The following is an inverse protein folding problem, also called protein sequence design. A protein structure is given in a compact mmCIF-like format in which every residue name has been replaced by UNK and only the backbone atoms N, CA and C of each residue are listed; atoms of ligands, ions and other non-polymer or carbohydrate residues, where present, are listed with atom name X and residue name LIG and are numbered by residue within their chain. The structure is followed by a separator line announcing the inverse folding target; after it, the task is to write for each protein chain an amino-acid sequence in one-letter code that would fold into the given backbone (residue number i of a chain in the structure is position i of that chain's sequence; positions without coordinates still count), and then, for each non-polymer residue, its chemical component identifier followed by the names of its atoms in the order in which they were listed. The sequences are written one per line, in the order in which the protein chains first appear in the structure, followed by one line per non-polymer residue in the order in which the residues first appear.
data_IF_639548844986
#
_entry.id   IF_639548844986
#
_cell.length_a   1.000
_cell.length_b   1.000
_cell.length_c   1.000
_cell.angle_alpha   90.00
_cell.angle_beta   90.00
_cell.angle_gamma   90.00
#
_symmetry.space_group_name_H-M   'P 1'
#
loop_
_entity.id
_entity.type
_entity.pdbx_description
1 polymer ?
#
# COMPACT_ATOMS: atom_id res chain seq x y z
N UNK A 1 -3.67 -68.43 12.77
CA UNK A 1 -2.66 -67.46 13.19
C UNK A 1 -3.10 -66.47 14.18
N UNK A 2 -1.67 -66.37 14.94
CA UNK A 2 -2.02 -65.30 15.80
C UNK A 2 -1.70 -63.93 15.24
N UNK A 3 -3.04 -63.52 15.77
CA UNK A 3 -2.86 -61.26 15.62
C UNK A 3 -2.36 -60.79 16.93
N UNK A 4 -1.54 -59.86 16.05
CA UNK A 4 -0.53 -59.02 17.25
C UNK A 4 -1.45 -57.66 17.17
N UNK A 5 -1.90 -57.61 18.17
CA UNK A 5 -2.66 -55.78 18.57
C UNK A 5 -0.87 -55.15 19.59
N UNK A 6 -1.03 -54.14 19.08
CA UNK A 6 -0.57 -53.29 20.11
C UNK A 6 0.49 -52.15 19.23
N UNK A 7 -0.14 -51.16 18.94
CA UNK A 7 0.06 -49.65 19.13
C UNK A 7 -0.95 -48.58 19.48
N UNK A 8 -0.77 -48.24 20.37
CA UNK A 8 -1.40 -46.69 21.29
C UNK A 8 -0.95 -46.05 20.27
N UNK A 9 -1.66 -45.36 19.34
CA UNK A 9 -1.56 -44.02 18.77
C UNK A 9 -1.77 -42.90 19.77
N UNK A 10 -0.92 -42.25 20.24
CA UNK A 10 -1.00 -41.03 21.68
C UNK A 10 -2.01 -40.03 21.21
N UNK A 11 -2.67 -39.42 22.06
CA UNK A 11 -3.43 -38.75 21.87
C UNK A 11 -3.18 -37.09 21.20
N UNK A 12 -1.88 -37.09 21.65
CA UNK A 12 -0.93 -36.32 20.84
C UNK A 12 -0.81 -36.07 19.45
N UNK A 13 -0.51 -37.27 18.45
CA UNK A 13 -1.07 -37.49 17.38
C UNK A 13 -2.28 -37.31 16.40
N UNK A 14 -3.36 -37.51 17.16
CA UNK A 14 -5.07 -37.31 16.56
C UNK A 14 -4.99 -35.57 17.21
N UNK A 15 -4.10 -34.92 18.29
CA UNK A 15 -4.54 -33.86 17.83
C UNK A 15 -4.16 -33.36 16.68
N UNK A 16 -2.81 -33.58 16.30
CA UNK A 16 -1.86 -32.87 15.27
C UNK A 16 -2.57 -33.56 13.75
N UNK A 17 -3.39 -34.72 14.07
CA UNK A 17 -3.84 -34.81 12.58
C UNK A 17 -5.15 -34.33 12.75
N UNK A 18 -5.57 -33.70 13.57
CA UNK A 18 -7.82 -33.16 13.38
C UNK A 18 -7.10 -31.64 13.21
N UNK A 19 -5.84 -31.12 13.57
CA UNK A 19 -5.46 -29.74 13.02
C UNK A 19 -4.81 -29.78 11.57
N UNK A 20 -4.43 -30.61 11.24
CA UNK A 20 -4.26 -30.84 9.90
C UNK A 20 -4.82 -31.20 8.83
N UNK A 21 -6.17 -31.64 9.54
CA UNK A 21 -7.17 -31.66 8.02
C UNK A 21 -8.36 -30.68 7.94
N UNK A 22 -8.33 -29.44 8.49
CA UNK A 22 -9.10 -28.49 8.83
C UNK A 22 -8.80 -27.29 7.62
N UNK A 23 -7.57 -27.34 7.15
CA UNK A 23 -6.34 -26.29 6.59
C UNK A 23 -6.59 -26.17 4.64
N UNK A 24 -6.84 -27.38 4.26
CA UNK A 24 -6.47 -27.51 2.72
C UNK A 24 -7.97 -26.48 2.28
N UNK A 25 -7.27 -24.83 2.29
CA UNK A 25 -8.04 -24.27 0.91
C UNK A 25 -7.65 -24.92 0.02
N UNK A 26 -8.00 -25.69 -0.95
CA UNK A 26 -7.65 -25.81 -2.72
C UNK A 26 -6.90 -24.31 -3.00
N UNK A 27 -5.94 -24.67 -3.80
CA UNK A 27 -4.95 -23.46 -4.16
C UNK A 27 -5.96 -23.14 -5.41
N UNK A 28 -6.49 -22.00 -5.43
CA UNK A 28 -6.72 -21.05 -6.45
C UNK A 28 -6.00 -20.67 -7.65
N UNK A 29 -5.87 -22.12 -8.56
CA UNK A 29 -5.46 -21.92 -10.02
C UNK A 29 -6.32 -20.97 -10.76
N UNK A 30 -5.78 -19.43 -10.76
CA UNK A 30 -5.68 -18.43 -11.15
C UNK A 30 -4.31 -18.02 -11.66
N UNK A 31 -3.95 -18.54 -12.81
CA UNK A 31 -2.18 -17.56 -13.46
C UNK A 31 -2.58 -16.60 -13.49
N UNK A 32 -2.72 -15.53 -12.55
CA UNK A 32 -2.37 -14.31 -12.35
C UNK A 32 -1.37 -13.82 -12.96
N UNK A 33 -1.41 -12.71 -13.78
CA UNK A 33 0.10 -12.50 -14.22
C UNK A 33 0.90 -11.16 -13.66
N UNK A 34 0.16 -10.92 -11.93
CA UNK A 34 0.91 -10.61 -11.22
C UNK A 34 1.02 -10.99 -9.69
N UNK A 35 1.96 -10.98 -8.74
CA UNK A 35 1.64 -11.58 -7.72
C UNK A 35 1.07 -10.76 -6.80
N UNK A 36 -0.28 -10.70 -6.44
CA UNK A 36 -1.32 -10.04 -5.70
C UNK A 36 -1.21 -10.20 -4.16
N UNK A 37 -1.31 -9.88 -3.30
CA UNK A 37 -0.37 -9.66 -1.70
C UNK A 37 -2.02 -10.35 -0.92
N UNK A 38 -2.99 -10.91 -1.46
CA UNK A 38 -4.01 -12.05 -1.03
C UNK A 38 -3.07 -13.23 -0.85
N UNK A 39 -2.16 -13.31 -2.00
CA UNK A 39 -1.56 -14.49 -1.87
C UNK A 39 -0.45 -14.86 -0.78
N UNK A 40 0.48 -13.81 -0.52
CA UNK A 40 0.84 -14.04 0.55
C UNK A 40 0.48 -14.55 2.16
N UNK A 41 -0.95 -13.91 2.20
CA UNK A 41 -1.39 -14.81 3.43
C UNK A 41 -1.86 -15.85 3.20
N UNK A 42 -2.04 -16.59 2.24
CA UNK A 42 -2.77 -17.65 1.73
C UNK A 42 -1.25 -18.48 1.67
N UNK A 43 0.07 -18.15 1.53
CA UNK A 43 1.75 -19.22 1.45
C UNK A 43 1.51 -19.16 2.76
N UNK A 44 1.71 -18.05 3.31
CA UNK A 44 2.27 -18.10 4.99
C UNK A 44 1.58 -18.32 6.48
N UNK A 45 -0.10 -17.93 5.91
CA UNK A 45 -0.48 -18.04 7.03
C UNK A 45 -2.03 -19.16 6.86
N UNK A 46 -2.17 -19.75 5.49
CA UNK A 46 -3.00 -20.87 5.38
C UNK A 46 -4.61 -20.08 5.11
N UNK A 47 -4.43 -19.05 5.05
CA UNK A 47 -5.59 -18.30 4.91
C UNK A 47 -6.05 -16.94 4.45
N UNK A 48 -6.79 -16.33 3.87
CA UNK A 48 -7.19 -14.88 3.45
C UNK A 48 -7.61 -14.33 4.43
N UNK A 49 -7.10 -13.29 4.96
CA UNK A 49 -7.13 -12.05 5.33
C UNK A 49 -8.03 -10.82 5.09
N UNK A 50 -8.23 -10.39 5.89
CA UNK A 50 -9.25 -9.12 5.72
C UNK A 50 -8.86 -7.91 6.71
N UNK A 51 -8.24 -6.59 5.57
CA UNK A 51 -7.75 -5.47 6.61
C UNK A 51 -8.76 -4.84 7.35
N UNK A 52 -8.97 -4.68 8.56
CA UNK A 52 -10.35 -3.70 8.85
C UNK A 52 -9.35 -2.79 9.94
N UNK A 53 -9.86 -1.40 9.20
CA UNK A 53 -9.48 -0.38 9.26
C UNK A 53 -10.06 0.23 11.12
N UNK A 54 -8.67 0.55 11.21
CA UNK A 54 -9.24 0.74 12.82
C UNK A 54 -8.34 2.79 13.18
N UNK A 55 -9.04 3.58 13.56
CA UNK A 55 -8.15 4.90 13.93
C UNK A 55 -7.71 4.67 15.32
N UNK A 56 -6.73 4.52 15.50
CA UNK A 56 -6.27 5.16 16.97
C UNK A 56 -6.42 6.61 17.43
N UNK A 57 -6.82 7.81 16.74
CA UNK A 57 -6.25 9.04 17.08
C UNK A 57 -5.01 9.56 17.60
N UNK A 58 -4.17 8.61 16.51
CA UNK A 58 -2.86 9.36 16.55
C UNK A 58 -2.77 10.42 15.99
N UNK A 59 -1.71 11.28 15.51
CA UNK A 59 -0.97 12.01 14.82
C UNK A 59 0.09 11.75 13.87
N UNK A 60 0.14 12.90 12.77
CA UNK A 60 1.37 12.88 12.15
C UNK A 60 2.35 14.42 12.24
N UNK A 61 3.96 14.57 12.21
CA UNK A 61 4.88 15.24 12.57
C UNK A 61 4.62 16.26 11.95
N UNK A 62 3.99 16.39 10.46
CA UNK A 62 3.40 17.14 9.62
C UNK A 62 2.39 17.81 9.89
N UNK A 63 1.68 17.78 10.75
CA UNK A 63 0.63 17.91 11.24
C UNK A 63 0.28 19.10 12.50
N UNK A 64 1.08 18.17 13.42
CA UNK A 64 1.42 18.79 15.20
C UNK A 64 2.46 20.14 15.52
N UNK A 65 3.28 20.18 14.12
CA UNK A 65 3.94 21.22 14.82
C UNK A 65 5.72 20.57 14.59
N UNK A 66 5.58 19.40 14.78
CA UNK A 66 6.99 18.95 15.06
C UNK A 66 8.07 19.08 13.66
N UNK A 67 7.13 19.13 12.55
CA UNK A 67 7.81 18.98 11.33
C UNK A 67 7.24 20.17 10.48
N UNK A 68 5.90 20.35 10.60
CA UNK A 68 4.77 21.51 10.04
C UNK A 68 3.60 20.88 10.08
N UNK A 69 3.18 22.08 9.91
CA UNK A 69 1.94 21.95 10.31
C UNK A 69 0.40 21.72 9.15
N UNK A 70 -0.39 21.15 8.92
CA UNK A 70 -1.37 20.91 7.93
C UNK A 70 -1.01 20.11 6.94
N UNK A 71 -0.05 19.46 7.35
CA UNK A 71 0.26 17.96 6.50
C UNK A 71 1.34 17.81 5.19
N UNK A 72 1.48 16.80 4.41
CA UNK A 72 1.55 16.54 2.64
C UNK A 72 0.37 17.88 1.97
N UNK A 73 0.93 18.01 0.89
CA UNK A 73 0.38 18.89 0.08
C UNK A 73 -1.32 18.14 -0.41
N UNK A 74 -0.86 16.88 -1.03
CA UNK A 74 -1.81 15.95 -1.22
C UNK A 74 -3.26 14.98 -0.15
N UNK A 75 -2.46 15.31 1.31
CA UNK A 75 -3.29 14.45 2.21
C UNK A 75 -4.51 15.06 2.91
N UNK A 76 -5.54 14.17 2.83
CA UNK A 76 -6.25 14.20 3.18
C UNK A 76 -7.02 13.22 3.72
N UNK A 77 -6.81 12.91 5.07
CA UNK A 77 -7.06 10.99 5.75
C UNK A 77 -8.40 11.08 5.87
N UNK A 78 -9.47 12.24 6.12
CA UNK A 78 -11.18 11.43 5.85
C UNK A 78 -11.44 11.07 4.41
N UNK A 79 -10.72 11.35 3.53
CA UNK A 79 -10.67 10.52 2.02
C UNK A 79 -10.93 9.16 1.86
N UNK A 80 -10.46 8.53 3.08
CA UNK A 80 -9.08 7.53 2.65
C UNK A 80 -9.38 6.41 3.41
N UNK A 81 -10.32 6.68 4.78
CA UNK A 81 -10.50 5.77 5.94
C UNK A 81 -12.54 5.64 5.52
N UNK A 82 -12.99 4.53 6.45
CA UNK A 82 -14.29 4.33 6.04
C UNK A 82 -14.96 5.01 7.61
N UNK A 83 -16.35 5.05 7.07
CA UNK A 83 -17.32 5.50 7.92
C UNK A 83 -17.41 5.18 9.61
N UNK A 84 -17.07 3.62 9.75
CA UNK A 84 -16.95 3.29 10.98
C UNK A 84 -15.63 3.29 11.68
N UNK A 85 -14.38 3.71 11.50
CA UNK A 85 -13.30 3.90 11.77
C UNK A 85 -13.00 5.66 11.93
N UNK A 86 -13.68 5.89 13.60
CA UNK A 86 -13.29 7.28 14.38
C UNK A 86 -12.88 7.27 15.15
N UNK A 87 -12.01 7.95 15.24
CA UNK A 87 -11.54 7.62 16.98
C UNK A 87 -12.41 8.18 18.23
N UNK A 88 -13.55 8.86 18.14
CA UNK A 88 -14.50 8.75 19.27
C UNK A 88 -14.74 7.03 19.75
N UNK A 89 -14.64 6.37 18.79
CA UNK A 89 -15.43 4.90 19.06
C UNK A 89 -13.52 4.17 19.24
N UNK A 90 -14.31 3.42 20.53
CA UNK A 90 -12.83 2.25 21.29
C UNK A 90 -12.53 1.72 19.87
N UNK A 91 -11.02 0.98 19.63
CA UNK A 91 -10.42 0.16 18.96
C UNK A 91 -11.55 -1.07 18.79
N UNK A 92 -11.66 -1.85 19.56
CA UNK A 92 -12.69 -3.04 19.88
C UNK A 92 -14.04 -2.42 19.00
N UNK A 93 -14.42 -1.33 19.19
CA UNK A 93 -15.70 -0.95 18.58
C UNK A 93 -15.65 -0.99 17.25
N UNK A 94 -14.43 -0.07 16.17
CA UNK A 94 -14.32 0.14 15.18
C UNK A 94 -13.88 -1.21 14.29
N UNK A 95 -13.34 -2.34 14.87
CA UNK A 95 -13.14 -3.48 14.58
C UNK A 95 -14.48 -4.76 14.16
N UNK A 96 -15.55 -4.45 15.20
CA UNK A 96 -16.71 -5.37 15.26
C UNK A 96 -17.26 -4.48 14.59
N UNK A 97 -17.85 -3.06 13.86
CA UNK A 97 -18.47 -2.46 12.88
C UNK A 97 -17.59 -2.78 11.68
N UNK A 98 -16.39 -2.49 11.51
CA UNK A 98 -15.36 -3.36 10.12
C UNK A 98 -15.51 -4.44 10.15
N UNK A 99 -15.85 -5.86 10.72
CA UNK A 99 -16.01 -6.93 10.93
C UNK A 99 -17.60 -6.98 9.96
N UNK A 100 -18.68 -6.33 10.64
CA UNK A 100 -19.69 -6.32 9.86
C UNK A 100 -19.71 -5.91 8.88
N UNK A 101 -19.10 -4.72 8.28
CA UNK A 101 -18.80 -4.11 7.07
C UNK A 101 -18.75 -5.18 6.30
N UNK A 102 -17.44 -5.66 6.24
CA UNK A 102 -16.67 -6.75 5.65
C UNK A 102 -17.70 -7.97 5.85
N UNK A 103 -18.32 -8.25 6.06
CA UNK A 103 -19.15 -9.74 5.84
C UNK A 103 -19.99 -9.38 4.99
N UNK A 104 -20.60 -8.27 4.31
CA UNK A 104 -21.97 -7.97 3.93
C UNK A 104 -21.16 -7.79 2.24
N UNK A 105 -19.59 -7.29 2.54
CA UNK A 105 -18.99 -7.20 1.30
C UNK A 105 -18.45 -8.15 0.84
N UNK A 106 -17.82 -8.66 1.26
CA UNK A 106 -16.25 -10.04 1.54
C UNK A 106 -17.16 -11.54 2.39
N UNK A 107 -17.79 -12.27 1.26
CA UNK A 107 -18.15 -13.56 2.14
C UNK A 107 -17.28 -14.34 2.04
N UNK A 108 -15.92 -13.99 1.48
CA UNK A 108 -14.78 -14.96 1.34
C UNK A 108 -14.14 -14.72 2.62
N UNK A 109 -14.23 -13.48 3.73
CA UNK A 109 -13.10 -13.22 4.48
C UNK A 109 -13.74 -14.59 5.81
N UNK A 110 -12.66 -15.23 6.05
CA UNK A 110 -11.77 -16.10 7.25
C UNK A 110 -12.04 -15.42 8.65
N UNK A 111 -10.63 -14.63 8.03
CA UNK A 111 -10.01 -13.88 9.16
C UNK A 111 -9.68 -12.61 9.27
N UNK A 112 -9.79 -11.85 10.24
CA UNK A 112 -9.40 -10.23 10.19
C UNK A 112 -7.67 -9.79 11.00
N UNK A 113 -7.71 -8.46 10.39
CA UNK A 113 -6.09 -8.31 10.68
C UNK A 113 -6.69 -6.94 11.01
N UNK A 114 -6.00 -6.02 11.78
CA UNK A 114 -6.16 -4.95 12.29
C UNK A 114 -5.28 -4.03 11.53
N UNK A 115 -6.07 -3.07 10.66
CA UNK A 115 -5.31 -2.30 10.09
C UNK A 115 -5.25 -0.64 10.40
N UNK A 116 -3.91 -0.06 11.00
CA UNK A 116 -3.87 1.34 11.45
C UNK A 116 -4.09 2.21 10.28
N UNK A 117 -4.54 2.89 9.74
CA UNK A 117 -4.06 3.00 8.48
C UNK A 117 -4.37 4.91 8.51
N UNK A 118 -4.94 5.41 8.77
CA UNK A 118 -4.81 7.01 9.53
C UNK A 118 -3.96 7.70 9.91
N UNK A 119 -2.69 8.77 9.46
CA UNK A 119 -1.50 9.20 10.09
C UNK A 119 -0.26 8.54 10.18
N UNK A 120 -0.09 8.74 10.99
CA UNK A 120 1.76 7.78 11.28
C UNK A 120 1.17 7.19 12.48
N UNK A 121 1.27 5.62 12.48
CA UNK A 121 0.52 4.59 13.36
C UNK A 121 1.69 4.25 14.09
N UNK A 122 3.24 4.94 14.08
CA UNK A 122 4.18 4.78 15.18
C UNK A 122 4.54 6.10 15.69
N UNK A 123 3.95 7.24 15.49
CA UNK A 123 4.45 8.35 16.07
C UNK A 123 4.12 8.40 17.34
N UNK A 124 4.01 8.01 18.58
CA UNK A 124 3.90 8.17 19.55
C UNK A 124 5.05 7.70 20.78
N UNK A 125 4.80 7.73 21.92
CA UNK A 125 5.87 7.06 22.43
C UNK A 125 5.60 5.04 22.97
N UNK A 126 6.62 4.33 23.09
CA UNK A 126 6.36 2.95 22.87
C UNK A 126 5.46 2.54 24.04
N UNK A 127 5.20 2.47 24.73
CA UNK A 127 4.37 2.29 26.22
C UNK A 127 3.20 2.70 25.77
N UNK A 128 2.92 3.71 25.14
CA UNK A 128 1.26 4.05 24.12
C UNK A 128 1.06 2.91 23.14
N UNK A 129 2.48 2.61 22.23
CA UNK A 129 1.45 1.93 21.33
C UNK A 129 1.56 0.48 21.51
N UNK A 130 1.94 0.04 22.19
CA UNK A 130 1.80 -1.25 23.43
C UNK A 130 0.71 -1.03 23.42
N UNK A 131 -0.31 0.14 23.96
CA UNK A 131 -1.32 -0.43 25.08
C UNK A 131 -2.71 -0.32 23.88
N UNK A 132 -2.81 1.20 22.55
CA UNK A 132 -3.51 0.91 21.57
C UNK A 132 -3.34 -0.59 20.85
N UNK A 133 -2.19 -1.56 20.34
CA UNK A 133 -2.01 -2.08 19.98
C UNK A 133 -2.96 -3.67 20.83
N UNK A 134 -2.35 -3.39 21.89
CA UNK A 134 -2.96 -4.69 22.79
C UNK A 134 -3.95 -4.62 22.70
N UNK A 135 -4.87 -3.52 22.70
CA UNK A 135 -6.56 -3.32 21.96
C UNK A 135 -6.85 -4.34 21.14
N UNK A 136 -6.66 -3.72 19.95
CA UNK A 136 -7.00 -4.58 18.83
C UNK A 136 -6.22 -6.03 19.20
N UNK A 137 -5.44 -6.69 19.16
CA UNK A 137 -4.91 -8.31 19.73
C UNK A 137 -5.75 -8.74 20.66
N UNK A 138 -6.54 -8.04 21.59
CA UNK A 138 -7.18 -8.72 22.50
C UNK A 138 -8.61 -9.31 21.91
N UNK A 139 -9.18 -8.61 20.66
CA UNK A 139 -9.62 -9.02 19.53
C UNK A 139 -9.87 -10.55 19.43
N UNK A 140 -10.58 -11.26 19.59
CA UNK A 140 -10.75 -13.12 19.18
C UNK A 140 -10.32 -13.12 17.65
N UNK A 141 -11.68 -12.10 16.96
CA UNK A 141 -11.56 -12.37 15.61
C UNK A 141 -9.89 -12.13 14.56
N UNK A 142 -8.82 -11.19 15.57
CA UNK A 142 -7.87 -10.91 14.95
C UNK A 142 -6.72 -11.03 15.41
N UNK A 143 -5.95 -11.47 13.75
CA UNK A 143 -4.91 -12.14 13.74
C UNK A 143 -3.19 -11.58 13.70
N UNK A 144 -3.44 -10.12 13.71
CA UNK A 144 -2.33 -9.46 13.71
C UNK A 144 -2.91 -7.80 13.43
N UNK A 145 -2.09 -7.19 13.25
CA UNK A 145 -1.77 -5.57 13.12
C UNK A 145 -1.02 -5.21 11.44
N UNK A 146 -1.70 -4.43 11.19
CA UNK A 146 -1.00 -4.06 9.76
C UNK A 146 -1.03 -2.57 10.46
N UNK A 147 0.29 -1.39 10.14
CA UNK A 147 0.72 -0.41 10.92
C UNK A 147 0.65 0.77 9.14
N UNK A 148 0.46 1.19 9.13
CA UNK A 148 0.46 2.34 8.13
C UNK A 148 1.08 3.83 8.61
N UNK A 149 2.70 3.85 8.77
CA UNK A 149 3.06 4.77 8.72
C UNK A 149 4.28 5.56 7.93
N UNK A 150 4.78 6.56 8.55
CA UNK A 150 5.57 7.89 7.71
C UNK A 150 7.20 6.73 8.20
N UNK A 151 8.04 6.25 7.10
CA UNK A 151 9.85 5.80 7.51
C UNK A 151 10.48 6.69 8.47
N UNK A 152 10.17 7.92 8.89
CA UNK A 152 11.22 8.48 9.78
C UNK A 152 10.40 9.33 11.05
N UNK A 153 8.91 7.95 11.53
CA UNK A 153 8.54 7.40 12.39
C UNK A 153 8.65 6.44 13.12
N UNK A 154 9.82 5.68 13.02
CA UNK A 154 9.83 3.90 13.16
C UNK A 154 11.34 4.73 13.80
N UNK A 155 11.92 4.01 15.32
CA UNK A 155 13.52 3.79 15.39
C UNK A 155 13.33 2.04 16.24
N UNK A 156 15.14 2.06 16.64
CA UNK A 156 14.89 0.39 16.56
C UNK A 156 14.13 -0.21 17.96
N UNK A 157 13.94 0.51 18.71
CA UNK A 157 13.18 0.36 19.81
C UNK A 157 11.77 -0.25 19.64
N UNK A 158 10.78 0.75 18.63
CA UNK A 158 10.06 0.21 18.18
C UNK A 158 9.45 -1.01 17.46
N UNK A 159 10.41 -1.23 16.55
CA UNK A 159 10.97 -2.85 16.00
C UNK A 159 11.31 -3.37 16.67
N UNK A 160 12.35 -3.35 17.33
CA UNK A 160 12.34 -4.40 18.42
C UNK A 160 11.22 -5.23 18.79
N UNK A 161 10.30 -4.57 19.43
CA UNK A 161 9.14 -4.74 19.98
C UNK A 161 8.23 -5.20 19.32
N UNK A 162 8.14 -5.03 17.82
CA UNK A 162 7.35 -5.20 16.67
C UNK A 162 7.65 -6.66 16.47
N UNK A 163 9.00 -7.14 16.40
CA UNK A 163 9.81 -8.23 16.25
C UNK A 163 9.14 -9.10 17.56
N UNK A 164 9.71 -8.54 18.83
CA UNK A 164 8.85 -9.94 19.90
C UNK A 164 7.75 -10.50 19.29
N UNK A 165 6.84 -9.25 19.18
CA UNK A 165 5.21 -9.57 18.57
C UNK A 165 5.09 -10.50 17.36
N UNK A 166 6.01 -10.49 16.67
CA UNK A 166 5.70 -11.40 15.32
C UNK A 166 5.98 -12.57 16.41
N UNK A 167 7.19 -12.83 16.42
CA UNK A 167 7.75 -14.06 17.19
C UNK A 167 7.06 -14.88 18.20
N UNK A 168 6.29 -13.93 18.82
CA UNK A 168 4.90 -14.50 19.78
C UNK A 168 3.98 -14.92 18.82
N UNK A 169 3.94 -15.21 17.53
CA UNK A 169 3.15 -15.82 16.61
C UNK A 169 1.85 -14.61 15.77
N UNK A 170 2.08 -13.52 16.46
CA UNK A 170 0.92 -12.34 16.02
C UNK A 170 1.70 -11.94 14.37
N UNK A 171 0.46 -11.86 14.14
CA UNK A 171 0.89 -11.13 12.57
C UNK A 171 1.25 -9.65 13.04
N UNK A 172 2.42 -9.53 11.89
CA UNK A 172 2.89 -7.88 12.10
C UNK A 172 3.70 -7.59 10.52
N UNK A 173 2.67 -6.34 10.01
CA UNK A 173 3.09 -5.62 8.81
C UNK A 173 3.34 -4.20 8.43
N UNK A 174 4.48 -3.79 8.33
CA UNK A 174 4.48 -2.41 8.27
C UNK A 174 4.13 -1.73 7.23
N UNK A 175 3.39 -0.51 6.88
CA UNK A 175 3.07 0.14 5.75
C UNK A 175 3.77 1.38 5.85
N UNK A 176 4.94 1.23 4.81
CA UNK A 176 5.29 2.27 4.90
C UNK A 176 5.16 3.94 3.55
N UNK A 177 4.36 4.61 4.07
CA UNK A 177 4.47 5.93 3.49
C UNK A 177 5.48 6.24 2.59
N UNK A 178 6.47 5.81 1.29
CA UNK A 178 7.62 6.15 0.94
C UNK A 178 7.03 7.35 -0.33
N UNK A 179 5.73 7.34 -0.96
CA UNK A 179 4.94 8.13 -1.93
C UNK A 179 6.08 8.25 -3.45
N UNK A 180 7.58 8.62 -3.23
CA UNK A 180 8.64 8.58 -4.64
C UNK A 180 9.79 8.24 -4.06
N UNK A 181 10.54 7.68 -5.14
CA UNK A 181 11.99 7.66 -4.64
C UNK A 181 12.64 8.95 -5.18
N UNK A 182 11.97 10.20 -5.77
CA UNK A 182 12.74 11.21 -5.61
C UNK A 182 12.66 12.51 -4.56
N UNK A 183 14.14 12.99 -4.10
CA UNK A 183 14.20 13.41 -2.99
C UNK A 183 13.16 15.15 -3.34
N UNK A 184 13.58 15.38 -4.22
CA UNK A 184 13.11 16.93 -5.31
C UNK A 184 11.11 16.62 -5.12
N UNK A 185 10.77 15.55 -5.35
CA UNK A 185 9.19 15.05 -5.20
C UNK A 185 8.75 15.29 -3.55
N UNK A 186 9.45 14.70 -3.17
CA UNK A 186 9.33 14.60 -1.52
C UNK A 186 9.70 15.92 -0.84
N UNK A 187 10.30 16.95 -1.14
CA UNK A 187 10.46 18.14 -0.89
C UNK A 187 8.96 19.06 -1.45
N UNK A 188 8.68 18.53 -2.74
CA UNK A 188 7.78 19.47 -3.80
C UNK A 188 6.38 19.40 -2.95
N UNK A 189 6.00 18.22 -2.54
CA UNK A 189 5.08 17.62 -1.64
C UNK A 189 5.03 17.82 -0.45
N UNK A 190 6.04 18.57 0.26
CA UNK A 190 5.99 18.83 1.53
C UNK A 190 6.05 17.01 2.85
N UNK A 191 6.93 16.33 2.26
CA UNK A 191 6.70 14.85 3.30
C UNK A 191 7.43 15.35 4.37
N UNK A 192 8.66 15.99 3.75
CA UNK A 192 8.94 16.28 5.81
C UNK A 192 10.17 15.09 5.84
N UNK A 193 10.14 14.14 4.75
CA UNK A 193 11.90 13.37 5.13
C UNK A 193 12.36 12.95 3.44
N UNK A 194 13.54 12.30 3.48
CA UNK A 194 14.14 12.11 2.59
C UNK A 194 13.64 10.62 1.95
N UNK A 195 14.39 10.20 0.36
CA UNK A 195 14.16 9.01 0.27
C UNK A 195 15.34 7.63 1.06
N UNK A 196 16.18 8.75 1.15
CA UNK A 196 17.53 8.03 2.12
C UNK A 196 17.16 7.38 4.14
N UNK A 197 16.06 8.29 4.19
CA UNK A 197 15.15 7.72 5.42
C UNK A 197 14.79 6.77 4.93
N UNK A 198 13.73 6.56 3.98
CA UNK A 198 12.65 5.60 3.45
C UNK A 198 13.94 4.33 3.58
N UNK A 199 14.83 3.87 2.81
CA UNK A 199 15.42 3.33 2.68
C UNK A 199 16.06 2.63 3.90
N UNK A 200 16.76 3.57 5.34
CA UNK A 200 17.38 3.00 6.17
C UNK A 200 15.97 2.35 7.01
N UNK A 201 14.73 2.99 6.92
CA UNK A 201 13.46 2.37 7.79
C UNK A 201 13.18 0.99 7.60
N UNK A 202 13.88 0.59 5.87
CA UNK A 202 13.14 -0.02 5.41
C UNK A 202 14.06 -1.31 5.81
N UNK A 203 15.49 -1.05 5.51
CA UNK A 203 16.50 -2.03 5.72
C UNK A 203 16.78 -2.15 7.05
N UNK A 204 15.97 -1.83 8.15
CA UNK A 204 16.06 -1.30 9.83
C UNK A 204 14.73 -2.43 10.03
N UNK A 205 13.77 -2.74 9.17
CA UNK A 205 12.55 -3.52 9.50
C UNK A 205 13.04 -5.10 8.57
N UNK A 206 13.75 -5.27 7.73
CA UNK A 206 14.10 -6.23 6.78
C UNK A 206 14.89 -6.59 7.61
N UNK A 207 15.45 -6.45 8.39
CA UNK A 207 16.98 -7.13 9.26
C UNK A 207 16.42 -7.95 10.60
N UNK A 208 15.20 -7.28 10.91
CA UNK A 208 14.31 -8.23 12.05
C UNK A 208 13.28 -8.98 11.08
N UNK A 209 12.72 -9.07 10.16
CA UNK A 209 12.17 -10.46 9.39
C UNK A 209 10.82 -9.85 9.58
N UNK A 210 10.46 -8.70 9.70
CA UNK A 210 9.11 -7.94 9.57
C UNK A 210 8.78 -7.58 7.92
N UNK A 211 7.43 -8.06 7.90
CA UNK A 211 6.88 -7.87 6.43
C UNK A 211 6.04 -6.69 6.64
N UNK A 212 7.15 -5.80 5.28
CA UNK A 212 7.10 -4.67 5.14
C UNK A 212 5.99 -4.60 3.55
N UNK A 213 4.91 -3.26 3.34
CA UNK A 213 4.48 -2.84 1.85
C UNK A 213 5.53 -1.49 1.71
N UNK A 214 5.20 -1.03 0.93
CA UNK A 214 6.17 0.37 0.29
C UNK A 214 4.84 0.71 -0.52
N UNK A 215 4.40 2.32 -0.13
CA UNK A 215 3.72 2.99 -1.10
C UNK A 215 4.32 4.05 -1.63
N UNK A 216 3.65 4.01 -3.11
CA UNK A 216 4.21 4.70 -3.99
C UNK A 216 3.16 5.37 -4.62
N UNK A 217 3.28 6.95 -5.23
CA UNK A 217 1.89 7.58 -5.96
C UNK A 217 2.77 8.44 -6.96
N UNK A 218 1.80 7.42 -8.29
CA UNK A 218 2.23 7.88 -9.65
C UNK A 218 2.01 9.25 -9.82
N UNK A 219 2.49 10.58 -10.70
CA UNK A 219 1.88 11.40 -10.96
C UNK A 219 2.25 12.54 -10.19
N UNK A 220 2.64 12.54 -8.97
CA UNK A 220 3.16 13.48 -8.09
C UNK A 220 3.91 14.75 -8.94
N UNK A 221 3.67 15.96 -8.69
CA UNK A 221 4.21 17.18 -9.25
C UNK A 221 5.48 16.87 -9.31
N UNK A 222 6.64 17.37 -10.55
CA UNK A 222 7.77 17.39 -10.86
C UNK A 222 8.23 16.20 -11.27
N UNK A 223 7.29 15.22 -11.53
CA UNK A 223 7.84 14.37 -11.77
C UNK A 223 7.70 14.13 -13.41
N UNK A 224 8.99 13.73 -14.35
CA UNK A 224 8.37 13.36 -15.66
C UNK A 224 8.26 12.19 -15.80
N UNK A 225 7.59 11.46 -16.96
CA UNK A 225 7.10 10.40 -17.18
C UNK A 225 8.21 9.55 -17.39
N UNK A 226 9.75 9.65 -17.77
CA UNK A 226 10.41 8.98 -17.62
C UNK A 226 11.23 8.83 -16.02
N UNK A 227 11.12 9.41 -15.52
CA UNK A 227 11.42 9.27 -14.10
C UNK A 227 10.29 8.36 -13.19
N UNK A 228 9.07 8.17 -13.68
CA UNK A 228 8.19 7.44 -13.04
C UNK A 228 8.72 5.96 -13.46
N UNK A 229 8.55 6.03 -14.68
CA UNK A 229 9.17 4.90 -15.44
C UNK A 229 10.39 4.20 -14.41
N UNK A 230 11.14 5.20 -14.31
CA UNK A 230 12.58 4.54 -14.20
C UNK A 230 13.02 4.31 -12.56
N UNK A 231 11.45 4.89 -12.06
CA UNK A 231 11.77 4.05 -10.28
C UNK A 231 11.90 3.14 -9.99
N UNK A 232 11.23 2.14 -10.99
CA UNK A 232 10.87 0.66 -11.21
C UNK A 232 12.78 0.28 -10.37
N UNK A 233 13.71 0.53 -11.29
CA UNK A 233 14.94 -0.10 -10.91
C UNK A 233 15.47 0.43 -9.42
N UNK A 234 14.71 1.36 -9.22
CA UNK A 234 15.58 1.95 -7.78
C UNK A 234 14.33 0.75 -6.59
N UNK A 235 13.16 0.68 -6.55
CA UNK A 235 12.33 0.41 -5.84
C UNK A 235 12.78 -1.17 -5.99
N UNK A 236 12.93 -2.14 -7.23
CA UNK A 236 13.69 -3.02 -7.58
C UNK A 236 14.63 -3.75 -6.32
N UNK A 237 15.35 -2.79 -6.07
CA UNK A 237 16.61 -2.94 -5.05
C UNK A 237 16.20 -2.18 -3.39
N UNK A 238 14.93 -2.42 -2.84
CA UNK A 238 14.30 -2.08 -1.82
C UNK A 238 14.02 -3.57 -1.18
N UNK A 239 14.15 -3.86 -0.06
CA UNK A 239 13.87 -5.16 0.89
C UNK A 239 12.66 -5.24 1.07
N UNK A 240 11.87 -5.18 0.41
CA UNK A 240 10.66 -4.83 0.35
C UNK A 240 9.97 -6.63 0.66
N UNK A 241 8.57 -6.74 1.16
CA UNK A 241 7.58 -7.98 0.46
C UNK A 241 6.78 -7.53 -0.55
N UNK A 242 6.25 -6.34 -0.18
CA UNK A 242 4.99 -5.87 -0.94
C UNK A 242 5.10 -4.53 -1.09
N UNK A 243 4.49 -3.97 -2.54
CA UNK A 243 3.92 -3.05 -2.85
C UNK A 243 2.71 -2.22 -3.19
N UNK A 244 2.24 -0.86 -3.11
CA UNK A 244 1.52 -0.81 -3.04
C UNK A 244 1.45 0.93 -3.50
N UNK A 245 0.54 1.06 -4.82
CA UNK A 245 0.65 2.00 -5.65
C UNK A 245 -0.70 2.71 -6.13
N UNK A 246 -0.33 4.06 -6.18
CA UNK A 246 -1.74 4.93 -6.38
C UNK A 246 -1.27 5.90 -7.15
N UNK A 247 -2.41 6.12 -8.37
CA UNK A 247 -2.13 7.41 -8.67
C UNK A 247 -2.44 8.85 -7.91
N UNK A 248 -2.05 9.99 -8.14
CA UNK A 248 -1.81 11.09 -8.10
C UNK A 248 -3.78 11.33 -7.45
N UNK A 249 -4.19 11.33 -6.87
CA UNK A 249 -5.51 11.78 -6.37
C UNK A 249 -5.70 13.44 -5.68
N UNK A 250 -6.45 14.69 -6.75
CA UNK A 250 -6.92 15.81 -6.65
C UNK A 250 -7.73 15.86 -5.31
N UNK A 251 -7.53 15.70 -3.87
CA UNK A 251 -8.70 15.70 -2.93
C UNK A 251 -9.16 17.16 -2.85
N UNK A 252 -9.94 17.18 -2.79
CA UNK A 252 -10.83 18.64 -2.62
C UNK A 252 -10.31 19.30 -0.61
N UNK A 253 -10.07 20.52 -1.20
CA UNK A 253 -9.60 21.33 0.44
C UNK A 253 -8.23 20.81 0.91
N UNK A 254 -7.84 20.11 -0.13
CA UNK A 254 -5.98 19.98 -0.14
C UNK A 254 -5.05 20.96 -0.80
N UNK A 255 -4.08 21.72 -0.23
CA UNK A 255 -3.19 22.16 -0.93
C UNK A 255 -2.76 22.05 -1.98
N UNK A 256 -2.66 20.75 -2.68
CA UNK A 256 -2.58 20.18 -4.21
C UNK A 256 -3.53 20.60 -4.80
N UNK A 257 -4.76 20.63 -4.64
CA UNK A 257 -6.03 20.70 -5.37
C UNK A 257 -5.81 22.30 -5.56
N UNK A 258 -5.34 23.67 -4.90
CA UNK A 258 -4.78 25.21 -5.37
C UNK A 258 -3.94 25.16 -6.49
N UNK A 259 -3.37 24.28 -6.08
CA UNK A 259 -2.02 23.87 -7.12
C UNK A 259 -2.05 23.46 -8.14
N UNK A 260 -3.12 22.18 -8.17
CA UNK A 260 -3.36 21.93 -9.41
C UNK A 260 -4.20 22.81 -10.55
N UNK A 261 -5.16 23.55 -10.00
CA UNK A 261 -6.04 24.32 -10.42
C UNK A 261 -5.37 25.56 -11.21
N UNK A 262 -4.54 25.99 -10.19
CA UNK A 262 -3.16 27.09 -10.90
C UNK A 262 -2.69 26.20 -11.82
N UNK A 263 -1.88 25.37 -11.97
CA UNK A 263 -0.96 24.27 -13.01
C UNK A 263 -2.00 24.49 -14.55
N UNK A 264 -3.55 24.16 -13.88
CA UNK A 264 -4.39 24.05 -15.29
C UNK A 264 -4.23 24.80 -15.94
N UNK A 265 -4.16 26.77 -15.07
CA UNK A 265 -4.42 27.98 -15.77
C UNK A 265 -3.52 28.06 -16.05
N UNK A 266 -2.57 27.85 -16.05
CA UNK A 266 -0.98 28.21 -16.79
C UNK A 266 -0.55 27.13 -17.67
N UNK A 267 -1.69 25.99 -17.70
CA UNK A 267 -1.31 25.33 -19.15
C UNK A 267 0.42 24.43 -18.51
N UNK A 268 0.00 23.99 -17.40
CA UNK A 268 1.66 23.19 -16.53
C UNK A 268 1.09 21.70 -16.09
N UNK A 269 -0.07 21.33 -16.64
CA UNK A 269 -0.88 19.78 -16.81
C UNK A 269 -0.80 19.39 -18.45
N UNK A 270 -0.09 18.09 -18.22
CA UNK A 270 -0.38 17.11 -19.30
C UNK A 270 -0.69 15.69 -19.21
N UNK A 271 -1.11 15.27 -19.94
CA UNK A 271 -1.38 13.80 -19.68
C UNK A 271 -0.47 12.81 -19.90
N UNK A 272 -0.06 11.42 -19.83
CA UNK A 272 0.82 10.73 -20.09
C UNK A 272 1.54 11.08 -21.18
N UNK A 273 0.91 10.31 -21.83
CA UNK A 273 1.14 10.40 -23.94
C UNK A 273 1.30 11.86 -24.15
N UNK A 274 0.99 12.50 -23.48
CA UNK A 274 1.57 13.84 -24.17
C UNK A 274 2.93 13.96 -23.48
N UNK A 275 3.16 14.27 -22.25
CA UNK A 275 4.34 14.25 -21.46
C UNK A 275 5.87 13.39 -22.20
N UNK A 276 5.13 12.61 -22.21
CA UNK A 276 6.37 11.20 -23.44
C UNK A 276 6.61 12.05 -24.28
N UNK A 277 5.83 12.26 -25.60
CA UNK A 277 6.05 12.64 -26.57
C UNK A 277 6.50 14.37 -26.41
N UNK A 278 6.50 14.99 -25.33
CA UNK A 278 7.35 15.87 -25.66
C UNK A 278 8.87 15.98 -25.05
N UNK A 279 8.98 14.88 -24.04
CA UNK A 279 10.32 14.34 -23.56
C UNK A 279 11.05 13.58 -24.76
N UNK A 280 10.32 12.85 -25.43
CA UNK A 280 10.98 12.46 -26.68
C UNK A 280 11.53 12.94 -27.76
N UNK A 281 10.47 14.60 -28.48
CA UNK A 281 10.80 15.81 -29.16
C UNK A 281 11.79 16.22 -28.46
N UNK A 282 11.96 16.17 -27.26
CA UNK A 282 13.28 17.25 -26.77
C UNK A 282 14.42 16.17 -26.54
N UNK A 283 14.81 15.13 -26.77
CA UNK A 283 15.66 14.54 -26.81
C UNK A 283 15.88 14.19 -28.24
N UNK A 284 15.65 14.60 -29.16
CA UNK A 284 16.07 14.46 -30.16
C UNK A 284 16.39 16.05 -30.73
N UNK A 285 16.09 16.75 -30.22
CA UNK A 285 16.18 18.57 -30.58
C UNK A 285 17.24 18.84 -29.52
N UNK A 286 17.98 18.27 -29.08
CA UNK A 286 18.99 18.84 -28.27
C UNK A 286 19.65 20.38 -28.92
N UNK A 287 20.03 20.80 -30.06
CA UNK A 287 20.45 21.80 -30.78
C UNK A 287 19.69 22.89 -30.34
N UNK A 288 18.06 23.29 -30.37
CA UNK A 288 17.44 23.95 -30.74
C UNK A 288 16.49 24.44 -28.85
N UNK A 289 17.27 25.28 -28.26
CA UNK A 289 16.55 25.83 -27.17
C UNK A 289 15.84 26.22 -27.36
N UNK A 290 14.70 25.90 -27.53
CA UNK A 290 13.26 27.08 -27.43
C UNK A 290 12.47 25.85 -26.78
N UNK A 291 12.00 26.33 -25.45
CA UNK A 291 10.58 26.72 -24.44
C UNK A 291 9.49 26.00 -25.20
N UNK A 292 9.78 24.34 -24.25
CA UNK A 292 8.46 23.72 -23.78
C UNK A 292 8.84 23.56 -22.10
N UNK A 293 8.19 24.25 -21.34
CA UNK A 293 8.12 24.46 -20.11
C UNK A 293 7.72 22.53 -19.87
N UNK A 294 8.35 21.90 -19.07
CA UNK A 294 7.48 20.33 -18.49
C UNK A 294 6.66 20.45 -18.00
N UNK A 295 5.67 20.06 -18.08
CA UNK A 295 4.40 19.89 -17.44
C UNK A 295 4.95 20.20 -15.69
N UNK A 296 4.47 20.55 -14.56
CA UNK A 296 4.16 20.29 -13.18
C UNK A 296 3.00 19.22 -12.77
N UNK A 297 2.42 18.89 -12.95
CA UNK A 297 1.58 17.77 -13.08
C UNK A 297 1.74 17.02 -14.26
N UNK A 298 1.50 15.29 -14.52
CA UNK A 298 0.96 14.81 -15.17
C UNK A 298 0.30 13.90 -14.79
N UNK A 299 -0.83 13.79 -15.61
CA UNK A 299 -2.17 12.80 -15.34
C UNK A 299 -2.10 11.83 -15.59
N UNK A 300 -3.82 10.67 -15.41
CA UNK A 300 -3.61 9.75 -16.33
C UNK A 300 -5.01 9.75 -16.97
N UNK A 301 -5.05 9.12 -17.58
CA UNK A 301 -6.58 8.67 -18.61
C UNK A 301 -6.59 7.06 -17.88
N UNK A 302 -7.84 6.97 -17.64
CA UNK A 302 -7.80 4.98 -17.23
C UNK A 302 -6.96 4.36 -18.21
N UNK A 303 -7.44 4.62 -19.50
CA UNK A 303 -6.38 3.64 -20.53
C UNK A 303 -4.65 3.70 -20.32
N UNK A 304 -4.14 5.28 -20.17
CA UNK A 304 -3.11 5.36 -20.01
C UNK A 304 -2.12 5.05 -18.38
N UNK A 305 -3.21 4.65 -17.65
CA UNK A 305 -2.89 4.45 -16.57
C UNK A 305 -2.51 2.64 -16.58
N UNK A 306 -3.26 1.99 -16.71
CA UNK A 306 -3.59 0.64 -17.36
C UNK A 306 -2.07 0.20 -17.97
N UNK A 307 -1.79 1.21 -19.18
CA UNK A 307 -0.99 0.74 -20.17
C UNK A 307 0.54 1.24 -18.55
N UNK A 308 0.81 1.86 -18.45
CA UNK A 308 1.79 2.32 -17.37
C UNK A 308 1.55 1.46 -16.75
N UNK A 309 0.69 1.22 -15.61
CA UNK A 309 0.90 0.31 -14.67
C UNK A 309 1.05 -1.14 -15.06
N UNK A 310 0.77 -1.63 -16.53
CA UNK A 310 0.55 -3.09 -16.77
C UNK A 310 2.54 -3.35 -16.86
N UNK A 311 2.98 -2.35 -17.32
CA UNK A 311 4.24 -2.03 -18.39
C UNK A 311 5.65 -2.22 -17.25
N UNK A 312 4.94 -1.77 -15.79
CA UNK A 312 5.63 -0.79 -14.80
C UNK A 312 5.81 -2.37 -13.91
N UNK A 313 4.75 -3.23 -13.85
CA UNK A 313 4.34 -4.21 -13.37
C UNK A 313 5.17 -5.71 -13.80
N UNK A 314 5.56 -5.79 -15.04
CA UNK A 314 6.26 -6.14 -16.12
C UNK A 314 7.77 -6.10 -15.52
N UNK A 315 8.01 -5.15 -15.24
CA UNK A 315 9.43 -4.88 -14.93
C UNK A 315 9.66 -4.94 -13.02
N UNK A 316 8.99 -5.48 -12.69
CA UNK A 316 9.30 -5.53 -10.81
C UNK A 316 9.56 -7.07 -11.02
N UNK A 317 10.57 -6.99 -9.71
CA UNK A 317 10.89 -8.44 -9.54
C UNK A 317 9.83 -9.24 -9.03
N UNK A 318 9.45 -10.58 -9.46
CA UNK A 318 8.60 -11.72 -9.72
C UNK A 318 7.90 -12.02 -8.13
N UNK A 319 8.89 -11.55 -7.37
CA UNK A 319 9.04 -11.85 -5.71
C UNK A 319 8.28 -11.34 -4.56
N UNK A 320 8.40 -10.24 -5.52
CA UNK A 320 6.83 -8.90 -5.27
C UNK A 320 5.50 -9.13 -4.90
N UNK A 321 5.09 -9.32 -3.56
CA UNK A 321 3.34 -8.83 -4.02
C UNK A 321 3.03 -7.86 -4.12
N UNK A 322 1.96 -7.50 -5.28
CA UNK A 322 1.15 -6.14 -5.15
C UNK A 322 -0.28 -6.38 -4.37
N UNK A 323 -0.14 -5.16 -2.86
CA UNK A 323 -1.58 -5.14 -2.57
C UNK A 323 -2.68 -4.13 -3.03
N UNK A 324 -2.16 -3.49 -3.59
CA UNK A 324 -2.83 -2.51 -4.90
C UNK A 324 -2.44 -1.77 -5.63
N UNK A 325 -2.71 -1.85 -7.07
CA UNK A 325 -2.37 -0.48 -7.87
C UNK A 325 -2.77 0.29 -8.41
N UNK A 326 -4.10 0.68 -7.71
CA UNK A 326 -4.76 2.04 -7.99
C UNK A 326 -5.34 2.40 -6.67
N UNK A 327 -5.70 3.81 -6.55
CA UNK A 327 -6.39 4.27 -5.66
C UNK A 327 -7.93 4.33 -6.16
N UNK A 328 -8.79 4.20 -4.92
CA UNK A 328 -10.06 4.62 -4.99
C UNK A 328 -10.72 5.76 -3.77
N UNK A 329 -11.27 6.97 -4.13
CA UNK A 329 -11.52 7.97 -3.27
C UNK A 329 -13.10 8.07 -3.61
N UNK A 330 -13.74 8.21 -2.67
CA UNK A 330 -15.33 8.78 -2.88
C UNK A 330 -15.28 9.75 -3.14
N UNK A 331 -16.64 9.80 -4.72
CA UNK A 331 -16.71 11.43 -5.37
C UNK A 331 -16.68 12.28 -4.64
N UNK A 332 -17.59 12.81 -3.40
CA UNK A 332 -17.61 13.79 -2.46
C UNK A 332 -16.51 14.42 -2.16
N UNK A 333 -14.97 13.91 -2.20
CA UNK A 333 -14.10 14.17 -2.11
C UNK A 333 -13.20 14.71 -3.27
N UNK A 334 -13.56 14.25 -4.62
CA UNK A 334 -12.85 14.69 -5.52
C UNK A 334 -13.95 15.80 -6.63
N UNK A 335 -13.43 16.71 -7.20
CA UNK A 335 -14.06 17.93 -7.57
C UNK A 335 -14.62 16.92 -8.82
N UNK A 336 -13.74 16.18 -10.03
CA UNK A 336 -14.08 14.87 -11.13
C UNK A 336 -13.33 13.93 -10.65
N UNK A 337 -13.94 12.56 -10.74
CA UNK A 337 -13.69 11.63 -10.55
C UNK A 337 -12.69 11.30 -11.72
N UNK A 338 -11.36 11.33 -12.05
CA UNK A 338 -10.64 11.28 -13.70
C UNK A 338 -11.34 10.24 -14.55
N UNK A 339 -11.56 9.02 -13.99
CA UNK A 339 -11.87 7.46 -14.51
C UNK A 339 -13.84 7.65 -13.91
N UNK A 340 -14.19 7.94 -13.45
CA UNK A 340 -15.76 8.35 -13.06
C UNK A 340 -15.66 6.80 -11.96
N UNK A 341 -16.93 6.34 -11.74
CA UNK A 341 -17.39 5.47 -10.82
C UNK A 341 -16.67 4.18 -10.50
N UNK A 342 -15.34 3.60 -10.83
CA UNK A 342 -14.88 2.71 -11.28
C UNK A 342 -14.43 1.92 -9.63
N UNK A 343 -14.82 0.71 -9.78
CA UNK A 343 -14.42 -0.02 -8.38
C UNK A 343 -12.68 -0.91 -8.74
N UNK A 344 -12.10 -1.05 -7.44
CA UNK A 344 -10.62 -1.53 -7.72
C UNK A 344 -11.21 -2.87 -8.35
N UNK A 345 -11.87 -3.43 -8.20
CA UNK A 345 -12.27 -4.87 -8.74
C UNK A 345 -12.29 -5.47 -10.40
N UNK A 346 -13.24 -4.01 -10.98
CA UNK A 346 -12.93 -3.44 -12.35
C UNK A 346 -11.76 -3.48 -12.80
N UNK A 347 -11.21 -2.48 -11.95
CA UNK A 347 -9.69 -2.23 -12.55
C UNK A 347 -8.75 -3.18 -12.63
N UNK A 348 -9.32 -4.03 -11.75
CA UNK A 348 -7.93 -4.89 -11.31
C UNK A 348 -8.22 -6.13 -12.66
N UNK A 349 -9.73 -6.58 -13.41
CA UNK A 349 -10.49 -7.03 -14.31
C UNK A 349 -9.66 -6.39 -15.78
N UNK A 350 -10.10 -4.98 -15.68
CA UNK A 350 -9.03 -4.57 -17.01
C UNK A 350 -7.47 -4.85 -17.05
N UNK A 351 -7.00 -4.42 -15.83
CA UNK A 351 -5.25 -5.06 -15.68
C UNK A 351 -4.82 -6.38 -16.44
N UNK A 352 -5.92 -7.00 -15.56
CA UNK A 352 -5.81 -8.69 -16.35
C UNK A 352 -5.79 -9.03 -17.64
N UNK A 353 -6.65 -8.44 -18.24
CA UNK A 353 -6.62 -8.65 -19.77
C UNK A 353 -5.77 -7.67 -20.22
N UNK A 354 -5.61 -6.18 -19.66
CA UNK A 354 -4.50 -5.93 -20.57
C UNK A 354 -2.86 -6.72 -20.55
N UNK A 355 -2.53 -6.79 -19.63
CA UNK A 355 -1.47 -7.46 -19.57
C UNK A 355 -1.45 -8.54 -20.19
N UNK A 356 -2.64 -9.77 -19.81
CA UNK A 356 -2.86 -10.66 -21.22
C UNK A 356 -2.28 -10.22 -22.82
N UNK A 357 -3.53 -8.92 -23.35
CA UNK A 357 -3.29 -8.63 -24.46
C UNK A 357 -1.84 -8.18 -24.47
N UNK A 358 -1.15 -7.97 -24.09
CA UNK A 358 0.50 -7.69 -24.28
C UNK A 358 1.04 -8.77 -24.17
N UNK A 359 0.86 -9.62 -23.63
CA UNK A 359 1.41 -11.14 -23.14
C UNK A 359 2.92 -10.44 -22.06
N UNK A 360 2.18 -9.85 -21.16
CA UNK A 360 2.96 -9.40 -19.90
C UNK A 360 2.51 -10.28 -18.85
N UNK A 361 3.53 -10.47 -17.92
CA UNK A 361 4.13 -11.10 -16.47
C UNK A 361 5.28 -10.20 -15.46
N UNK A 362 4.57 -10.52 -14.36
CA UNK A 362 5.47 -9.90 -13.36
C UNK A 362 6.94 -10.11 -13.50
N UNK A 363 7.85 -9.39 -13.79
CA UNK A 363 9.14 -10.04 -13.34
C UNK A 363 10.06 -9.98 -15.31
N UNK A 364 8.56 -10.23 -16.53
CA UNK A 364 9.10 -10.46 -17.63
C UNK A 364 10.18 -9.18 -18.31
N UNK A 365 10.13 -8.78 -17.60
CA UNK A 365 11.09 -7.33 -18.44
C UNK A 365 12.10 -6.46 -17.76
N UNK A 366 12.62 -7.35 -16.54
CA UNK A 366 13.64 -7.47 -15.96
C UNK A 366 14.67 -6.78 -16.91
#
# INVERSE_FOLDING_TARGET
LKLRKDSKIGAKDLVVAQLESHYLCKPMEQHLRYNPFVNYFTEHYGCRLQKVVVNAGLTCPNRDGSLGTGGCTYCDNDAFHPNYSTPDKSIGRQIDEGIEFHKVRYHKAQQYIAYFQPFSNTYAPLCKLKEIYAQALAHPDIRGIVIGTRPDCVDNEKLDWLQELSEHGKIVIIEYGIESVYNKTLERIHRGHNFETAVKAIEETARRGITQCGHFIFGLPGETAREMEASVQIINKLPLTALKFHQLQIIKGTRMEKEFAKAIAEGKVSTLTQAQCQEAYQAQRQAIKQYHQQPDFITFTLEEYIDFIAKFIARLRPDFYIDRFAGEVPPRFVNEPPWGLIRYQELRTILEKRMEKLDLTQGCSI
#
